data_IF_030773406138
#
_entry.id   IF_030773406138
#
_cell.length_a   1.000
_cell.length_b   1.000
_cell.length_c   1.000
_cell.angle_alpha   90.00
_cell.angle_beta   90.00
_cell.angle_gamma   90.00
#
_symmetry.space_group_name_H-M   'P 1'
#
loop_
_entity.id
_entity.type
_entity.pdbx_description
1 polymer ?
#
# COMPACT_ATOMS: atom_id res chain seq x y z
N UNK A 1 6.73 10.26 10.69
CA UNK A 1 6.24 10.86 11.44
C UNK A 1 4.76 11.15 11.59
N UNK A 2 3.82 11.42 10.09
CA UNK A 2 2.87 11.51 9.80
C UNK A 2 2.00 10.03 10.00
N UNK A 3 2.28 8.95 9.35
CA UNK A 3 1.89 7.42 9.62
C UNK A 3 1.44 6.65 11.12
N UNK A 4 2.98 7.10 11.69
CA UNK A 4 3.06 7.19 13.05
C UNK A 4 2.12 7.72 14.57
N UNK A 5 1.67 9.03 13.81
CA UNK A 5 0.49 9.85 14.24
C UNK A 5 -0.73 9.09 13.80
N UNK A 6 -0.81 8.97 12.94
CA UNK A 6 -2.44 8.83 12.24
C UNK A 6 -3.76 7.84 13.02
N UNK A 7 -3.17 6.93 13.46
CA UNK A 7 -4.15 5.99 13.85
C UNK A 7 -4.55 6.70 15.78
N UNK A 8 -3.59 7.55 15.98
CA UNK A 8 -3.89 8.08 17.20
C UNK A 8 -4.48 9.34 17.36
N UNK A 9 -4.24 10.31 16.76
CA UNK A 9 -4.84 11.38 15.92
C UNK A 9 -6.72 10.97 15.08
N UNK A 10 -6.63 10.02 14.31
CA UNK A 10 -7.76 9.44 13.82
C UNK A 10 -8.89 9.18 15.48
N UNK A 11 -8.14 8.63 16.08
CA UNK A 11 -8.77 8.13 17.42
C UNK A 11 -9.63 8.99 18.18
N UNK A 12 -8.48 10.28 18.49
CA UNK A 12 -8.33 10.98 18.86
C UNK A 12 -10.06 12.29 18.45
N UNK A 13 -9.60 12.50 16.88
CA UNK A 13 -11.02 13.07 16.61
C UNK A 13 -12.29 12.37 16.76
N UNK A 14 -12.30 10.98 16.42
CA UNK A 14 -13.89 10.57 16.66
C UNK A 14 -13.98 9.97 17.66
N UNK A 15 -13.48 10.55 19.01
CA UNK A 15 -13.36 10.71 20.37
C UNK A 15 -14.25 12.11 20.78
N UNK A 16 -13.70 13.26 19.65
CA UNK A 16 -14.87 14.76 19.71
C UNK A 16 -15.51 14.89 18.90
N UNK A 17 -14.85 14.34 17.41
CA UNK A 17 -16.14 14.78 16.25
C UNK A 17 -16.57 13.24 15.82
N UNK A 18 -18.12 13.56 14.36
CA UNK A 18 -17.99 12.75 13.54
C UNK A 18 -16.54 12.20 12.51
N UNK A 19 -17.21 10.96 12.02
CA UNK A 19 -15.98 10.26 10.80
C UNK A 19 -15.51 11.79 9.53
N UNK A 20 -16.35 12.67 9.07
CA UNK A 20 -16.23 13.66 8.58
C UNK A 20 -15.49 14.53 9.07
N UNK A 21 -15.02 14.54 10.01
CA UNK A 21 -13.62 15.77 10.75
C UNK A 21 -12.20 14.80 10.16
N UNK A 22 -12.50 13.73 9.63
CA UNK A 22 -11.01 12.90 9.76
C UNK A 22 -10.73 13.32 7.81
N UNK A 23 -11.56 13.97 7.18
CA UNK A 23 -11.54 14.05 6.09
C UNK A 23 -11.05 15.83 6.63
N UNK A 24 -11.72 16.50 7.16
CA UNK A 24 -11.91 17.92 6.80
C UNK A 24 -10.46 18.72 7.56
N UNK A 25 -9.81 17.75 8.37
CA UNK A 25 -8.48 18.18 9.38
C UNK A 25 -7.68 17.60 8.23
N UNK A 26 -7.63 17.11 7.23
CA UNK A 26 -6.30 17.23 6.28
C UNK A 26 -6.88 17.99 5.42
N UNK A 27 -7.64 18.53 4.51
CA UNK A 27 -7.74 19.44 3.46
C UNK A 27 -6.70 20.84 3.86
N UNK A 28 -6.62 21.30 5.17
CA UNK A 28 -5.76 22.79 5.04
C UNK A 28 -4.22 22.04 5.09
N UNK A 29 -4.17 21.08 5.69
CA UNK A 29 -2.73 20.51 5.55
C UNK A 29 -2.52 20.19 3.66
N UNK A 30 -3.17 19.46 3.05
CA UNK A 30 -3.03 19.40 1.74
C UNK A 30 -2.89 21.08 0.85
N UNK A 31 -3.59 22.00 1.83
CA UNK A 31 -3.74 23.16 0.92
C UNK A 31 -2.15 23.75 1.02
N UNK A 32 -1.80 23.86 2.53
CA UNK A 32 -0.57 24.37 2.75
C UNK A 32 0.41 23.71 1.82
N UNK A 33 0.62 21.88 2.01
CA UNK A 33 1.58 21.90 0.98
C UNK A 33 1.02 22.29 -0.56
N UNK A 34 0.02 22.57 -1.51
CA UNK A 34 0.01 23.19 -2.38
C UNK A 34 0.69 24.40 -2.59
N UNK A 35 0.42 25.41 -1.22
CA UNK A 35 0.61 26.80 -1.51
C UNK A 35 2.54 26.86 -1.07
N UNK A 36 3.09 25.60 -0.18
CA UNK A 36 4.40 25.52 -0.40
C UNK A 36 4.89 25.26 -1.21
N UNK A 37 4.38 24.38 -2.51
CA UNK A 37 4.86 23.57 -3.47
C UNK A 37 4.57 24.77 -4.32
N UNK A 38 3.62 25.34 -4.98
CA UNK A 38 3.28 26.41 -5.57
C UNK A 38 4.67 27.62 -5.18
N UNK A 39 4.89 27.86 -3.97
CA UNK A 39 5.89 28.81 -3.78
C UNK A 39 7.74 28.60 -4.11
N UNK A 40 7.50 27.23 -3.94
CA UNK A 40 9.31 26.76 -3.33
C UNK A 40 9.68 25.68 -4.51
N UNK A 41 8.46 25.76 -5.55
CA UNK A 41 9.11 24.04 -6.43
C UNK A 41 9.98 25.08 -7.56
N UNK A 42 11.21 25.05 -7.96
CA UNK A 42 11.57 25.92 -9.05
C UNK A 42 10.51 25.44 -10.39
N UNK A 43 10.75 26.31 -11.37
CA UNK A 43 9.56 26.46 -12.37
C UNK A 43 10.14 25.04 -13.53
N UNK A 44 10.16 24.22 -13.51
CA UNK A 44 10.62 23.19 -14.49
C UNK A 44 11.11 23.64 -15.99
N UNK A 45 11.90 24.07 -15.90
CA UNK A 45 12.19 24.46 -17.50
C UNK A 45 12.10 22.70 -18.40
N UNK A 46 10.71 22.96 -19.31
CA UNK A 46 9.86 21.87 -19.40
C UNK A 46 10.98 20.77 -20.68
N UNK A 47 11.10 19.37 -20.30
CA UNK A 47 11.55 19.07 -21.07
C UNK A 47 11.02 18.45 -22.38
N UNK A 48 11.48 18.48 -23.30
CA UNK A 48 10.80 18.67 -24.95
C UNK A 48 9.59 17.89 -25.04
N UNK A 49 8.47 18.24 -24.87
CA UNK A 49 7.18 17.93 -24.78
C UNK A 49 6.95 16.37 -25.80
N UNK A 50 7.28 15.62 -24.63
CA UNK A 50 6.99 13.79 -24.92
C UNK A 50 4.84 14.15 -24.95
N UNK A 51 5.02 13.63 -26.00
CA UNK A 51 3.47 13.31 -26.09
C UNK A 51 3.20 12.02 -25.26
N UNK A 52 2.28 12.80 -24.75
CA UNK A 52 1.83 11.68 -23.39
C UNK A 52 0.81 10.67 -24.14
N UNK A 53 1.24 9.29 -23.75
CA UNK A 53 0.99 8.11 -24.46
C UNK A 53 -0.44 7.54 -23.99
N UNK A 54 -1.34 8.37 -24.38
CA UNK A 54 -2.81 8.01 -24.04
C UNK A 54 -3.59 6.86 -24.27
N UNK A 55 -3.53 6.45 -25.21
CA UNK A 55 -3.94 4.41 -25.49
C UNK A 55 -3.10 3.58 -24.82
N UNK A 56 -1.78 3.83 -24.12
CA UNK A 56 -1.34 3.09 -23.06
C UNK A 56 -1.50 3.49 -21.65
N UNK A 57 -2.58 4.62 -21.69
CA UNK A 57 -3.00 5.18 -20.09
C UNK A 57 -4.02 4.79 -20.09
N UNK A 58 -5.05 4.87 -21.25
CA UNK A 58 -6.53 4.13 -21.36
C UNK A 58 -6.35 2.85 -21.17
N UNK A 59 -5.35 1.69 -21.60
CA UNK A 59 -4.74 0.40 -21.58
C UNK A 59 -4.96 -0.22 -20.09
N UNK A 60 -3.86 0.57 -19.19
CA UNK A 60 -3.71 0.72 -18.42
C UNK A 60 -5.13 0.92 -17.27
N UNK A 61 -5.67 1.69 -17.09
CA UNK A 61 -7.12 1.93 -16.46
C UNK A 61 -7.38 0.85 -16.89
N UNK A 62 -8.03 0.58 -17.85
CA UNK A 62 -9.02 -0.12 -18.14
C UNK A 62 -8.33 -1.97 -17.98
N UNK A 63 -7.30 -2.36 -17.96
CA UNK A 63 -6.88 -3.39 -17.42
C UNK A 63 -7.10 -3.45 -15.61
N UNK A 64 -6.47 -2.47 -15.17
CA UNK A 64 -6.53 -2.39 -14.03
C UNK A 64 -7.97 -2.15 -13.15
N UNK A 65 -8.68 -1.35 -14.11
CA UNK A 65 -10.37 -1.29 -13.69
C UNK A 65 -10.93 -2.99 -14.24
N UNK A 66 -10.73 -3.66 -14.65
CA UNK A 66 -11.31 -5.01 -14.97
C UNK A 66 -10.93 -6.04 -14.05
N UNK A 67 -9.47 -5.97 -13.45
CA UNK A 67 -8.95 -6.75 -12.13
C UNK A 67 -9.47 -5.87 -11.47
N UNK A 68 -9.96 -5.11 -10.73
CA UNK A 68 -10.26 -4.84 -9.29
C UNK A 68 -12.28 -5.34 -9.70
N UNK A 69 -12.44 -5.33 -10.66
CA UNK A 69 -13.82 -5.36 -10.57
C UNK A 69 -14.09 -7.25 -10.26
N UNK A 70 -12.88 -7.86 -11.28
CA UNK A 70 -13.00 -9.34 -10.92
C UNK A 70 -12.74 -9.63 -9.72
N UNK A 71 -12.08 -8.73 -8.78
CA UNK A 71 -11.51 -9.27 -7.57
C UNK A 71 -12.56 -8.76 -6.63
N UNK A 72 -13.05 -7.71 -6.53
CA UNK A 72 -14.44 -7.20 -6.41
C UNK A 72 -15.58 -8.17 -6.15
N UNK A 73 -15.72 -8.94 -7.58
CA UNK A 73 -16.77 -9.53 -7.63
C UNK A 73 -16.92 -10.65 -6.99
N UNK A 74 -15.49 -11.33 -7.30
CA UNK A 74 -15.13 -12.42 -6.50
C UNK A 74 -15.00 -12.79 -4.90
N UNK A 75 -14.65 -11.17 -4.32
CA UNK A 75 -14.85 -10.94 -3.11
C UNK A 75 -16.22 -11.11 -2.41
N UNK A 76 -17.07 -11.01 -3.18
CA UNK A 76 -18.63 -10.51 -3.02
C UNK A 76 -19.08 -12.04 -3.32
N UNK A 77 -18.62 -12.96 -3.77
CA UNK A 77 -19.48 -14.04 -3.80
C UNK A 77 -20.42 -14.00 -5.59
N UNK A 78 -20.15 -13.06 -5.98
CA UNK A 78 -20.52 -12.69 -7.90
C UNK A 78 -20.28 -13.93 -8.06
N UNK A 79 -21.14 -14.64 -8.88
CA UNK A 79 -20.79 -15.81 -9.94
C UNK A 79 -21.63 -15.52 -11.34
N UNK A 80 -20.99 -15.88 -12.33
CA UNK A 80 -21.48 -16.48 -13.89
C UNK A 80 -20.72 -15.07 -14.18
N UNK A 81 -21.50 -14.10 -15.26
CA UNK A 81 -20.95 -13.18 -15.87
C UNK A 81 -20.51 -12.01 -15.57
N UNK A 82 -20.88 -11.63 -14.28
CA UNK A 82 -20.28 -10.47 -13.30
C UNK A 82 -18.63 -10.75 -13.13
N UNK A 83 -18.10 -11.83 -12.65
CA UNK A 83 -17.02 -12.69 -12.42
C UNK A 83 -16.01 -12.89 -14.33
N UNK A 84 -16.98 -13.20 -14.99
CA UNK A 84 -16.84 -13.68 -16.64
C UNK A 84 -16.25 -12.43 -17.49
N UNK A 85 -17.00 -11.66 -17.23
CA UNK A 85 -16.45 -10.28 -18.29
C UNK A 85 -15.43 -9.44 -18.04
N UNK A 86 -15.17 -9.36 -16.62
CA UNK A 86 -13.63 -8.65 -16.80
C UNK A 86 -12.86 -9.67 -16.38
N UNK A 87 -12.85 -10.73 -16.25
CA UNK A 87 -11.47 -11.47 -17.16
C UNK A 87 -11.54 -11.73 -18.35
N UNK A 88 -12.64 -11.85 -19.09
CA UNK A 88 -12.52 -12.31 -20.66
C UNK A 88 -11.93 -10.43 -21.33
N UNK A 89 -12.18 -9.62 -20.77
CA UNK A 89 -11.80 -8.56 -21.13
C UNK A 89 -10.42 -7.97 -20.82
N UNK A 90 -10.24 -8.27 -19.24
CA UNK A 90 -9.42 -7.90 -18.43
C UNK A 90 -7.90 -8.16 -19.18
N UNK A 91 -8.23 -9.88 -19.47
CA UNK A 91 -6.73 -10.69 -20.03
C UNK A 91 -6.63 -10.22 -21.56
N UNK A 92 -7.07 -9.82 -22.71
CA UNK A 92 -7.16 -9.74 -23.46
C UNK A 92 -6.26 -8.18 -23.47
N UNK A 93 -6.75 -7.18 -22.78
CA UNK A 93 -6.51 -5.87 -22.69
C UNK A 93 -5.14 -5.66 -21.76
N UNK A 94 -4.68 -6.50 -20.94
CA UNK A 94 -3.67 -6.63 -20.19
C UNK A 94 -2.45 -7.28 -21.11
N UNK A 95 -2.88 -8.43 -21.76
CA UNK A 95 -2.05 -8.37 -22.99
C UNK A 95 -1.36 -7.69 -24.18
N UNK A 96 -2.41 -6.79 -24.55
CA UNK A 96 -2.00 -5.66 -25.40
C UNK A 96 -1.59 -4.61 -24.67
N UNK A 97 -1.78 -4.10 -23.42
CA UNK A 97 -1.10 -3.04 -22.63
C UNK A 97 0.40 -4.07 -22.66
N UNK A 98 0.67 -4.84 -22.59
CA UNK A 98 2.23 -5.83 -22.06
C UNK A 98 2.72 -5.84 -23.02
N UNK A 99 2.28 -5.54 -24.41
CA UNK A 99 2.65 -5.68 -25.65
C UNK A 99 3.13 -4.88 -26.18
N UNK A 100 2.43 -3.32 -26.14
CA UNK A 100 2.51 -1.93 -25.95
C UNK A 100 3.86 -1.71 -25.70
N UNK A 101 3.53 -1.89 -24.35
CA UNK A 101 4.73 -1.35 -23.46
C UNK A 101 6.42 -1.70 -24.01
N UNK A 102 6.55 -3.34 -24.25
CA UNK A 102 7.38 -3.89 -24.70
C UNK A 102 8.23 -3.63 -26.04
N UNK A 103 6.90 -2.89 -26.87
CA UNK A 103 7.61 -2.43 -27.88
C UNK A 103 7.46 -0.40 -28.17
N UNK A 104 7.84 -0.16 -26.87
CA UNK A 104 7.50 1.49 -26.92
C UNK A 104 9.42 1.54 -26.34
N UNK A 105 10.18 3.09 -27.19
CA UNK A 105 11.64 3.25 -26.33
C UNK A 105 11.58 3.84 -24.93
N UNK A 106 10.01 4.58 -25.06
CA UNK A 106 9.62 5.21 -23.66
C UNK A 106 8.41 4.18 -22.79
N UNK A 107 8.43 3.34 -22.04
CA UNK A 107 7.29 2.74 -21.26
C UNK A 107 6.94 3.09 -20.56
N UNK A 108 5.42 3.63 -20.54
CA UNK A 108 4.83 3.55 -19.00
C UNK A 108 5.37 2.98 -17.49
N UNK A 109 5.29 1.57 -17.99
CA UNK A 109 6.19 0.72 -17.21
C UNK A 109 6.96 0.00 -17.64
N UNK A 110 8.23 0.35 -16.99
CA UNK A 110 9.22 -0.82 -17.80
C UNK A 110 9.49 -2.42 -17.57
N UNK A 111 8.73 -2.70 -17.94
CA UNK A 111 8.41 -4.00 -18.03
C UNK A 111 9.24 -4.71 -17.96
N UNK A 112 9.98 -4.68 -18.97
CA UNK A 112 11.38 -5.02 -19.33
C UNK A 112 12.61 -5.37 -17.97
N UNK A 113 12.28 -4.35 -17.33
CA UNK A 113 13.20 -4.60 -16.13
C UNK A 113 12.55 -6.04 -15.56
N UNK A 114 11.70 -7.13 -15.30
CA UNK A 114 11.69 -8.09 -14.91
C UNK A 114 12.18 -9.25 -15.72
N UNK A 115 12.26 -9.03 -16.57
CA UNK A 115 13.61 -9.81 -17.34
C UNK A 115 14.65 -10.04 -16.28
N UNK A 116 15.35 -9.20 -15.45
CA UNK A 116 16.14 -8.98 -14.66
C UNK A 116 16.17 -9.86 -13.28
N UNK A 117 16.67 -11.60 -12.96
CA UNK A 117 16.03 -11.59 -11.90
C UNK A 117 16.18 -10.92 -10.36
N UNK A 118 17.17 -10.66 -9.99
CA UNK A 118 17.34 -9.53 -8.86
C UNK A 118 15.74 -8.83 -9.26
N UNK A 119 15.70 -8.27 -10.28
CA UNK A 119 14.61 -7.11 -9.93
C UNK A 119 13.36 -7.70 -9.66
N UNK A 120 12.95 -9.27 -10.42
CA UNK A 120 11.70 -9.54 -11.01
C UNK A 120 11.38 -10.17 -9.33
N UNK A 121 12.66 -11.07 -8.81
CA UNK A 121 12.29 -11.11 -7.17
C UNK A 121 12.14 -10.11 -6.16
N UNK A 122 13.07 -9.17 -6.33
CA UNK A 122 12.86 -7.35 -5.53
C UNK A 122 11.03 -7.35 -5.45
N UNK A 123 10.42 -7.17 -6.79
CA UNK A 123 9.09 -7.05 -6.69
C UNK A 123 8.09 -7.84 -5.77
N UNK A 124 8.46 -9.16 -6.45
CA UNK A 124 7.40 -10.05 -5.70
C UNK A 124 7.71 -10.25 -4.32
N UNK A 125 9.11 -9.71 -3.59
CA UNK A 125 8.93 -9.81 -2.53
C UNK A 125 7.94 -8.68 -1.87
N UNK A 126 8.35 -7.43 -2.48
CA UNK A 126 7.39 -6.41 -2.45
C UNK A 126 6.29 -6.46 -2.07
N UNK A 127 5.41 -7.07 -2.91
CA UNK A 127 3.89 -7.43 -3.20
C UNK A 127 3.78 -8.26 -2.40
N UNK A 128 4.61 -9.94 -1.71
CA UNK A 128 4.19 -10.48 -0.93
C UNK A 128 4.21 -9.80 0.79
N UNK A 129 4.72 -8.68 0.74
CA UNK A 129 5.13 -8.15 1.76
C UNK A 129 3.87 -7.04 2.54
N UNK A 130 3.40 -6.35 1.12
CA UNK A 130 2.52 -4.97 1.07
C UNK A 130 1.62 -5.90 1.18
N UNK A 131 0.92 -7.18 0.48
CA UNK A 131 0.16 -7.33 0.61
C UNK A 131 -0.44 -8.38 1.82
N UNK A 132 0.32 -8.53 2.81
CA UNK A 132 0.70 -9.80 3.92
C UNK A 132 0.58 -8.15 5.19
N UNK A 133 1.35 -7.02 4.99
CA UNK A 133 0.78 -6.00 5.87
C UNK A 133 -0.09 -5.39 6.07
N UNK A 134 -1.09 -5.37 4.50
CA UNK A 134 -2.40 -4.56 4.22
C UNK A 134 -3.37 -5.72 5.18
N UNK A 135 -3.32 -6.95 4.77
CA UNK A 135 -4.19 -7.63 5.61
C UNK A 135 -4.16 -7.78 6.86
N UNK A 136 -3.08 -7.69 7.38
CA UNK A 136 -3.12 -7.31 8.76
C UNK A 136 -3.24 -5.90 9.68
N UNK A 137 -2.90 -5.21 8.21
CA UNK A 137 -3.37 -3.41 8.87
C UNK A 137 -5.00 -3.40 9.32
N UNK A 138 -5.67 -4.06 8.17
CA UNK A 138 -7.34 -4.38 8.01
C UNK A 138 -7.93 -5.53 9.13
N UNK A 139 -6.90 -6.55 9.38
CA UNK A 139 -7.58 -7.66 9.86
C UNK A 139 -7.14 -7.30 12.05
N UNK A 140 -6.45 -6.38 12.00
CA UNK A 140 -5.69 -6.27 13.33
C UNK A 140 -7.22 -5.55 14.27
N UNK A 141 -7.20 -4.24 13.66
CA UNK A 141 -8.76 -3.45 14.57
C UNK A 141 -9.49 -4.47 14.15
N UNK A 142 -9.96 -4.61 13.64
CA UNK A 142 -11.13 -5.49 13.43
C UNK A 142 -10.80 -7.26 14.64
N UNK A 143 -9.73 -7.42 14.79
CA UNK A 143 -10.01 -8.22 16.08
C UNK A 143 -10.16 -7.60 17.01
N UNK A 144 -9.65 -6.48 17.60
CA UNK A 144 -9.41 -5.40 18.78
C UNK A 144 -10.81 -5.56 18.85
N UNK A 145 -11.52 -5.03 17.66
CA UNK A 145 -12.70 -4.05 18.15
C UNK A 145 -14.20 -5.64 18.43
N UNK A 146 -14.22 -6.32 17.42
CA UNK A 146 -14.79 -6.90 17.51
C UNK A 146 -14.98 -8.50 18.24
N UNK A 147 -13.82 -8.90 18.28
CA UNK A 147 -13.04 -10.06 19.05
C UNK A 147 -13.09 -9.70 21.02
N UNK A 148 -11.95 -8.35 21.03
CA UNK A 148 -11.86 -8.41 22.35
C UNK A 148 -12.41 -7.04 22.87
N UNK A 149 -13.69 -6.70 22.06
CA UNK A 149 -14.33 -5.32 22.36
C UNK A 149 -14.27 -4.16 22.72
N UNK A 150 -12.46 -3.88 22.63
CA UNK A 150 -12.39 -2.40 22.11
C UNK A 150 -12.55 -1.60 21.53
N UNK A 151 -12.30 -0.03 22.21
CA UNK A 151 -13.55 0.72 21.73
C UNK A 151 -12.15 1.56 20.82
N UNK A 152 -12.60 2.32 19.60
CA UNK A 152 -11.84 3.03 18.72
C UNK A 152 -10.26 3.39 19.60
N UNK A 153 -10.17 3.84 20.41
CA UNK A 153 -9.19 4.77 21.09
C UNK A 153 -8.27 3.54 21.88
N UNK A 154 -8.54 2.47 22.52
CA UNK A 154 -7.59 1.64 23.07
C UNK A 154 -6.83 0.85 21.28
N UNK A 155 -8.25 0.57 20.63
CA UNK A 155 -7.29 0.08 19.35
C UNK A 155 -6.70 0.79 18.21
N UNK A 156 -7.00 1.91 18.35
CA UNK A 156 -5.56 3.35 17.86
C UNK A 156 -4.25 3.03 18.73
N UNK A 157 -4.40 3.07 19.66
CA UNK A 157 -3.22 3.33 21.13
C UNK A 157 -2.77 1.77 20.75
N UNK A 158 -2.90 0.70 20.74
CA UNK A 158 -2.37 -0.56 20.22
C UNK A 158 -1.92 -0.87 18.62
N UNK A 159 -2.56 -0.38 17.69
CA UNK A 159 -1.74 0.22 16.17
C UNK A 159 -0.85 0.99 16.27
N UNK A 160 -0.58 1.46 17.08
CA UNK A 160 0.52 3.03 17.06
C UNK A 160 1.84 2.66 17.44
N UNK A 161 2.11 1.27 17.89
CA UNK A 161 3.59 0.83 18.10
C UNK A 161 4.36 0.40 16.79
N UNK A 162 3.20 -0.14 15.85
CA UNK A 162 3.53 -0.05 14.22
C UNK A 162 4.57 0.84 13.63
N UNK A 163 3.17 1.65 13.56
CA UNK A 163 4.55 3.18 12.56
C UNK A 163 5.54 3.92 13.41
N UNK A 164 5.62 3.77 14.01
CA UNK A 164 6.57 4.00 15.55
C UNK A 164 7.95 3.07 14.89
N UNK A 165 7.88 2.03 15.49
CA UNK A 165 8.55 1.05 14.81
C UNK A 165 9.28 1.30 13.50
N UNK A 166 8.55 1.60 12.30
CA UNK A 166 8.78 1.87 11.51
C UNK A 166 9.85 3.02 11.01
N UNK A 167 9.11 4.44 12.21
CA UNK A 167 9.88 5.62 12.02
C UNK A 167 11.38 4.94 11.93
N UNK A 168 11.58 4.37 13.23
CA UNK A 168 13.26 4.13 13.55
C UNK A 168 14.10 2.75 12.94
N UNK A 169 13.22 2.09 12.57
CA UNK A 169 13.63 0.85 11.84
C UNK A 169 13.97 1.66 10.28
N UNK A 170 13.30 2.56 8.97
CA UNK A 170 13.55 2.47 8.37
C UNK A 170 14.61 3.83 8.45
N UNK A 171 15.40 4.55 8.76
CA UNK A 171 16.50 4.93 9.25
C UNK A 171 18.27 3.96 8.98
N UNK A 172 17.85 3.11 9.96
CA UNK A 172 18.33 2.27 10.54
C UNK A 172 18.73 1.27 9.76
N UNK A 173 17.66 0.77 8.54
CA UNK A 173 17.81 -0.39 7.37
C UNK A 173 18.53 0.88 6.17
N UNK A 174 18.44 1.89 6.00
CA UNK A 174 19.09 2.94 5.29
C UNK A 174 20.40 2.75 5.50
N UNK A 175 20.94 3.27 6.32
CA UNK A 175 22.87 3.23 6.84
C UNK A 175 23.13 1.48 6.80
N UNK A 176 21.91 0.88 7.20
CA UNK A 176 22.84 -0.68 7.07
C UNK A 176 22.91 -0.95 5.53
N UNK A 177 22.02 -0.89 4.79
CA UNK A 177 22.50 -0.58 3.41
C UNK A 177 23.50 -0.40 2.91
N UNK A 178 24.28 0.73 2.76
CA UNK A 178 25.94 0.81 3.00
C UNK A 178 26.49 0.41 2.90
N UNK A 179 26.66 -0.55 4.20
CA UNK A 179 27.30 -1.61 4.45
C UNK A 179 27.28 -3.34 4.50
N UNK A 180 26.18 -3.37 4.30
CA UNK A 180 25.40 -4.64 3.98
C UNK A 180 24.80 -5.30 2.96
N UNK A 181 24.70 -6.44 2.26
CA UNK A 181 23.64 -6.96 1.48
C UNK A 181 22.60 -6.43 1.15
N UNK A 182 21.75 -5.74 0.18
CA UNK A 182 20.39 -5.74 0.54
C UNK A 182 19.63 -6.70 0.27
N UNK A 183 19.76 -8.16 -0.68
CA UNK A 183 18.89 -9.09 -0.07
C UNK A 183 19.43 -10.02 1.22
N UNK A 184 20.62 -9.78 1.48
CA UNK A 184 20.20 -10.13 3.47
C UNK A 184 19.50 -9.58 4.27
N UNK A 185 19.79 -8.10 4.29
CA UNK A 185 18.71 -7.20 4.89
C UNK A 185 17.21 -7.51 4.93
N UNK A 186 17.29 -7.82 3.35
CA UNK A 186 15.72 -7.75 3.06
C UNK A 186 15.09 -9.26 3.36
N UNK A 187 16.30 -10.62 3.58
CA UNK A 187 15.78 -12.08 4.57
C UNK A 187 15.39 -11.62 5.67
N UNK A 188 16.45 -10.94 6.41
CA UNK A 188 16.18 -10.47 7.61
C UNK A 188 14.96 -10.02 8.10
N UNK A 189 14.52 -8.73 7.62
CA UNK A 189 13.34 -8.54 7.46
C UNK A 189 12.01 -8.99 7.38
N UNK A 190 12.52 -9.93 6.14
CA UNK A 190 10.86 -10.25 6.02
C UNK A 190 10.66 -11.53 7.01
N UNK A 191 11.73 -12.33 7.65
CA UNK A 191 11.65 -13.53 8.57
C UNK A 191 11.01 -12.48 9.60
N UNK A 192 11.82 -11.78 10.63
CA UNK A 192 11.08 -10.64 11.62
C UNK A 192 9.95 -10.81 11.44
N UNK A 193 9.35 -10.33 9.80
CA UNK A 193 8.05 -9.79 9.72
C UNK A 193 7.09 -11.04 9.72
N UNK A 194 7.67 -12.28 9.44
CA UNK A 194 6.74 -13.16 9.33
C UNK A 194 6.89 -13.91 11.19
N UNK A 195 7.82 -13.94 11.37
CA UNK A 195 7.73 -14.27 13.02
C UNK A 195 6.53 -13.14 13.70
N UNK A 196 6.49 -12.11 13.25
CA UNK A 196 5.56 -10.82 14.34
C UNK A 196 4.84 -11.29 13.43
N UNK A 197 4.15 -11.75 12.47
CA UNK A 197 2.42 -12.23 11.79
C UNK A 197 2.25 -13.36 12.53
N UNK A 198 2.92 -14.16 12.88
CA UNK A 198 3.02 -15.85 13.29
C UNK A 198 2.79 -15.74 14.72
N UNK A 199 3.71 -14.58 15.45
CA UNK A 199 3.57 -14.33 16.88
C UNK A 199 1.76 -13.87 16.76
N UNK A 200 1.53 -13.08 16.11
CA UNK A 200 -0.22 -12.51 16.14
C UNK A 200 -1.19 -13.15 15.93
N UNK A 201 -0.74 -14.46 15.05
CA UNK A 201 -1.39 -15.52 15.16
C UNK A 201 -2.15 -16.78 16.12
N UNK A 202 -0.76 -16.58 17.08
CA UNK A 202 -0.52 -17.32 17.67
C UNK A 202 -0.97 -16.94 19.20
N UNK A 203 -1.47 -15.61 19.07
CA UNK A 203 -2.52 -15.16 20.37
C UNK A 203 -3.88 -16.21 20.94
N UNK A 204 -4.06 -16.12 22.03
CA UNK A 204 -4.65 -16.73 22.36
C UNK A 204 -6.60 -15.93 22.26
N UNK A 205 -7.41 -16.67 21.99
CA UNK A 205 -9.03 -16.37 22.10
C UNK A 205 -9.31 -15.01 22.89
N UNK A 206 -8.26 -15.06 23.88
CA UNK A 206 -8.61 -13.81 25.35
C UNK A 206 -7.07 -13.49 25.81
N UNK A 207 -6.54 -12.69 25.20
CA UNK A 207 -5.01 -12.39 25.50
C UNK A 207 -4.76 -11.45 27.04
N UNK A 208 -4.73 -11.76 28.29
CA UNK A 208 -4.53 -10.79 28.85
C UNK A 208 -3.73 -10.00 29.04
N UNK A 209 -4.32 -8.71 27.91
CA UNK A 209 -3.50 -7.34 28.19
C UNK A 209 -3.49 -6.76 29.50
N UNK A 210 -1.93 -6.93 29.97
CA UNK A 210 -1.68 -6.00 30.97
C UNK A 210 -2.09 -4.57 30.09
N UNK A 211 -3.37 -3.78 30.77
CA UNK A 211 -3.78 -2.48 30.42
C UNK A 211 -3.36 -1.33 31.59
#
# INVERSE_FOLDING_TARGET
>A
VAAAAGPSVAAAILSLASWPWLFAVSAPVGVLALLMGWRFLPANEGAPSQRFDLPSAALNVLTLGCFFLAVTGFAQGHGGWWLLLPVAFGLPLGWLFVRRQLSRSMPLLPIDLLRIPIFALSICSSISAFTAQMLAMVSIPFYFQHALGLNAIHTGLLMTPWPLATMFTAPLAGRLLERYHAGLLGGIGMLLFAGGLWGLASLPDNPAFAL
#
